data_IF_383841024631
#
_entry.id   IF_383841024631
#
_cell.length_a   1.000
_cell.length_b   1.000
_cell.length_c   1.000
_cell.angle_alpha   90.00
_cell.angle_beta   90.00
_cell.angle_gamma   90.00
#
_symmetry.space_group_name_H-M   'P 1'
#
loop_
_entity.id
_entity.type
_entity.pdbx_description
1 polymer ?
#
# COMPACT_ATOMS: atom_id res chain seq x y z
N UNK A 1 -3.76 -29.54 4.29
CA UNK A 1 -2.85 -29.18 2.83
C UNK A 1 -4.12 -29.05 1.94
N UNK A 2 -5.18 -28.31 2.50
CA UNK A 2 -5.97 -28.00 1.07
C UNK A 2 -6.40 -26.51 1.70
N UNK A 3 -6.21 -25.48 1.90
CA UNK A 3 -6.50 -23.96 2.03
C UNK A 3 -6.47 -23.14 0.43
N UNK A 4 -5.83 -23.70 -0.26
CA UNK A 4 -5.32 -23.45 -1.71
C UNK A 4 -6.00 -23.07 -2.44
N UNK A 5 -7.45 -23.63 -2.73
CA UNK A 5 -8.26 -23.58 -3.81
C UNK A 5 -9.46 -22.38 -4.28
N UNK A 6 -9.50 -21.19 -4.10
CA UNK A 6 -10.68 -20.25 -4.03
C UNK A 6 -10.27 -18.86 -4.20
N UNK A 7 -9.08 -18.39 -4.64
CA UNK A 7 -8.77 -17.30 -5.10
C UNK A 7 -8.97 -16.76 -6.31
N UNK A 8 -10.05 -16.77 -6.70
CA UNK A 8 -10.67 -16.66 -7.88
C UNK A 8 -11.77 -15.19 -7.86
N UNK A 9 -10.63 -14.19 -7.67
CA UNK A 9 -10.75 -12.88 -7.58
C UNK A 9 -11.96 -12.14 -8.63
N UNK A 10 -12.19 -13.16 -10.16
CA UNK A 10 -12.69 -12.74 -11.16
C UNK A 10 -13.95 -13.75 -11.75
N UNK A 11 -14.59 -13.92 -10.98
CA UNK A 11 -15.86 -15.11 -11.47
C UNK A 11 -17.10 -14.49 -12.07
N UNK A 12 -17.12 -13.79 -12.37
CA UNK A 12 -18.79 -13.07 -11.93
C UNK A 12 -18.97 -11.76 -13.45
N UNK A 13 -19.19 -12.35 -14.76
CA UNK A 13 -19.55 -12.06 -15.87
C UNK A 13 -19.58 -10.30 -16.09
N UNK A 14 -19.11 -10.36 -17.20
CA UNK A 14 -19.03 -9.23 -17.98
C UNK A 14 -18.03 -8.21 -18.03
N UNK A 15 -17.20 -7.96 -16.20
CA UNK A 15 -15.99 -7.73 -16.19
C UNK A 15 -14.53 -7.87 -16.55
N UNK A 16 -14.60 -9.73 -16.92
CA UNK A 16 -13.50 -10.27 -17.10
C UNK A 16 -12.39 -9.95 -18.34
N UNK A 17 -13.31 -9.19 -19.74
CA UNK A 17 -12.89 -8.87 -20.55
C UNK A 17 -11.50 -7.84 -19.87
N UNK A 18 -12.70 -6.47 -19.72
CA UNK A 18 -11.99 -5.36 -19.26
C UNK A 18 -10.78 -5.69 -18.32
N UNK A 19 -10.79 -6.04 -17.43
CA UNK A 19 -9.68 -6.44 -16.36
C UNK A 19 -8.84 -7.13 -17.08
N UNK A 20 -8.59 -7.89 -18.08
CA UNK A 20 -7.73 -8.74 -18.80
C UNK A 20 -6.99 -7.84 -19.79
N UNK A 21 -7.84 -7.06 -20.01
CA UNK A 21 -7.08 -5.80 -20.81
C UNK A 21 -6.19 -4.63 -20.13
N UNK A 22 -7.00 -4.04 -19.39
CA UNK A 22 -6.20 -3.63 -18.42
C UNK A 22 -4.83 -4.20 -17.62
N UNK A 23 -4.44 -5.30 -17.54
CA UNK A 23 -3.85 -5.76 -17.13
C UNK A 23 -2.86 -6.56 -17.91
N UNK A 24 -3.07 -6.96 -18.97
CA UNK A 24 -2.37 -6.96 -20.08
C UNK A 24 -1.28 -5.91 -20.72
N UNK A 25 -2.12 -4.90 -20.97
CA UNK A 25 -1.59 -3.60 -21.32
C UNK A 25 -0.69 -3.58 -20.22
N UNK A 26 -1.02 -3.32 -18.51
CA UNK A 26 -0.13 -2.76 -17.40
C UNK A 26 1.49 -3.78 -18.06
N UNK A 27 1.11 -5.54 -17.86
CA UNK A 27 2.33 -5.73 -18.43
C UNK A 27 3.06 -5.61 -19.21
N UNK A 28 2.34 -5.02 -20.63
CA UNK A 28 3.20 -4.33 -21.72
C UNK A 28 4.36 -3.49 -21.50
N UNK A 29 3.39 -2.05 -20.79
CA UNK A 29 4.08 -1.24 -20.85
C UNK A 29 4.69 -1.17 -19.59
N UNK A 30 4.66 -1.97 -18.67
CA UNK A 30 5.86 -2.13 -17.52
C UNK A 30 6.89 -2.82 -17.85
N UNK A 31 6.72 -3.83 -18.61
CA UNK A 31 7.88 -4.64 -19.29
C UNK A 31 8.56 -3.92 -20.04
N UNK A 32 8.02 -2.78 -21.06
CA UNK A 32 9.08 -2.06 -21.98
C UNK A 32 9.56 -0.44 -21.05
N UNK A 33 9.06 -0.63 -20.20
CA UNK A 33 9.79 0.31 -19.06
C UNK A 33 10.42 -0.17 -19.05
N UNK A 34 10.79 -1.17 -18.30
CA UNK A 34 12.05 -2.01 -17.66
C UNK A 34 12.23 -1.40 -16.09
N UNK A 35 12.72 -2.54 -15.39
CA UNK A 35 13.23 -1.82 -14.13
C UNK A 35 14.01 -0.46 -13.85
N UNK A 36 14.65 -0.40 -14.57
CA UNK A 36 15.50 1.12 -14.64
C UNK A 36 14.52 2.66 -14.77
N UNK A 37 13.21 1.87 -15.77
CA UNK A 37 12.36 3.49 -16.35
C UNK A 37 11.33 3.51 -15.27
N UNK A 38 11.01 2.51 -14.10
CA UNK A 38 10.60 2.63 -13.15
C UNK A 38 11.49 2.91 -12.12
N UNK A 39 12.64 2.88 -11.75
CA UNK A 39 13.66 3.48 -10.92
C UNK A 39 13.79 4.56 -11.05
N UNK A 40 14.16 5.36 -12.49
CA UNK A 40 13.96 7.12 -12.48
C UNK A 40 12.61 7.34 -12.64
N UNK A 41 11.44 6.53 -12.57
CA UNK A 41 9.73 7.01 -12.25
C UNK A 41 10.32 7.80 -10.52
N UNK A 42 10.23 6.81 -9.86
CA UNK A 42 10.78 6.95 -7.96
C UNK A 42 11.18 8.10 -7.95
N UNK A 43 12.76 8.12 -8.58
CA UNK A 43 13.45 9.94 -8.68
C UNK A 43 12.75 10.55 -9.09
N UNK A 44 11.60 10.95 -9.78
CA UNK A 44 11.12 11.86 -9.67
C UNK A 44 10.22 12.24 -8.63
N UNK A 45 9.38 11.33 -8.54
CA UNK A 45 8.67 11.04 -7.35
C UNK A 45 9.01 11.66 -5.80
N UNK A 46 10.30 11.32 -5.77
CA UNK A 46 11.07 11.92 -4.46
C UNK A 46 11.22 13.05 -4.28
N UNK A 47 11.33 14.17 -5.72
CA UNK A 47 10.72 15.33 -5.72
C UNK A 47 9.67 16.22 -5.70
N UNK A 48 8.58 15.34 -5.65
CA UNK A 48 7.09 15.60 -5.50
C UNK A 48 6.90 15.97 -4.19
N UNK A 49 6.20 17.03 -3.29
CA UNK A 49 5.88 17.36 -2.50
C UNK A 49 4.58 18.55 -2.86
N UNK A 50 3.61 18.43 -2.17
CA UNK A 50 2.03 18.95 -2.37
C UNK A 50 2.66 20.51 -1.23
N UNK A 51 2.61 21.35 -2.25
CA UNK A 51 3.02 22.99 -1.82
C UNK A 51 2.07 23.29 -1.30
N UNK A 52 0.89 23.15 -1.39
CA UNK A 52 -0.15 23.53 -0.61
C UNK A 52 -1.14 22.93 1.11
N UNK A 53 0.15 21.83 1.15
CA UNK A 53 0.02 21.19 2.35
C UNK A 53 0.56 21.95 3.49
N UNK A 54 0.03 22.18 4.88
CA UNK A 54 0.28 22.14 6.20
C UNK A 54 0.30 20.81 7.24
N UNK A 55 0.93 21.47 8.15
CA UNK A 55 1.62 20.51 9.11
C UNK A 55 1.14 21.20 10.70
N UNK A 56 0.54 21.97 10.73
CA UNK A 56 0.34 23.11 11.90
C UNK A 56 0.14 21.72 13.30
N UNK A 57 -0.84 21.20 13.00
CA UNK A 57 -0.86 20.02 14.20
C UNK A 57 -0.12 19.38 14.02
N UNK A 58 0.24 18.74 13.36
CA UNK A 58 1.67 18.00 13.53
C UNK A 58 2.97 18.63 14.58
N UNK A 59 2.87 20.04 13.84
CA UNK A 59 4.21 20.70 14.66
C UNK A 59 3.68 20.88 16.18
N UNK A 60 2.54 20.99 16.51
CA UNK A 60 2.05 21.58 17.61
C UNK A 60 1.93 20.14 19.14
N UNK A 61 1.92 18.88 17.74
CA UNK A 61 1.43 17.88 19.06
C UNK A 61 3.34 17.13 18.84
N UNK A 62 4.52 17.63 18.34
CA UNK A 62 5.59 16.31 18.38
C UNK A 62 5.87 15.62 19.09
N UNK A 63 5.64 15.23 20.77
CA UNK A 63 5.17 14.01 21.66
C UNK A 63 4.69 12.92 21.29
N UNK A 64 3.21 13.47 20.16
CA UNK A 64 2.63 12.37 20.05
C UNK A 64 2.91 11.43 18.59
N UNK A 65 4.29 11.86 17.86
CA UNK A 65 4.47 11.61 16.72
C UNK A 65 5.66 10.61 17.01
N UNK A 66 5.96 9.26 16.21
CA UNK A 66 7.09 8.41 16.41
C UNK A 66 8.11 8.98 15.52
N UNK A 67 8.03 9.42 15.03
CA UNK A 67 9.33 10.39 13.93
C UNK A 67 8.82 12.13 13.47
N UNK A 68 10.19 12.38 13.86
CA UNK A 68 9.70 14.01 13.36
C UNK A 68 9.91 14.43 11.97
N UNK A 69 10.50 13.63 11.39
CA UNK A 69 10.62 14.02 9.70
C UNK A 69 9.27 12.70 8.91
N UNK A 70 8.62 12.70 9.69
CA UNK A 70 7.26 12.05 9.44
C UNK A 70 5.99 12.83 9.10
N UNK A 71 5.69 14.22 8.48
CA UNK A 71 5.17 15.00 8.94
C UNK A 71 2.94 14.43 8.83
N UNK A 72 2.21 14.79 9.75
CA UNK A 72 1.11 14.80 9.36
C UNK A 72 0.58 15.98 8.69
N UNK A 73 -0.41 15.82 7.33
CA UNK A 73 -0.94 16.71 6.97
C UNK A 73 -2.26 16.96 7.32
N UNK A 74 -2.79 18.33 7.76
CA UNK A 74 -3.65 19.14 8.10
C UNK A 74 -5.02 18.44 7.45
N UNK A 75 -4.86 18.98 6.41
CA UNK A 75 -6.31 18.76 5.48
C UNK A 75 -6.85 17.69 5.07
N UNK A 76 -5.93 16.54 5.35
CA UNK A 76 -6.52 14.80 5.69
C UNK A 76 -6.58 14.48 7.17
N UNK A 77 -5.85 14.95 7.96
CA UNK A 77 -5.64 13.82 9.53
C UNK A 77 -7.28 13.76 9.84
N UNK A 78 -6.80 12.72 10.44
CA UNK A 78 -7.77 12.50 11.65
C UNK A 78 -7.85 13.58 12.52
N UNK A 79 -9.02 14.08 13.03
CA UNK A 79 -9.40 14.84 14.28
C UNK A 79 -10.32 13.94 15.37
N UNK A 80 -9.72 13.35 16.58
CA UNK A 80 -10.38 13.11 17.45
C UNK A 80 -11.42 13.93 18.60
N UNK A 81 -12.61 13.57 18.27
CA UNK A 81 -14.13 14.39 18.79
C UNK A 81 -14.41 13.48 20.05
N UNK A 82 -14.20 12.39 19.99
CA UNK A 82 -14.33 11.51 21.18
C UNK A 82 -13.80 11.59 22.37
N UNK A 83 -14.53 12.03 23.91
CA UNK A 83 -13.55 12.03 24.97
C UNK A 83 -13.51 13.31 25.45
N UNK A 84 -12.41 13.67 26.84
CA UNK A 84 -12.58 14.84 27.76
C UNK A 84 -11.85 15.73 26.40
N UNK A 85 -12.16 17.25 26.68
CA UNK A 85 -12.09 17.78 25.66
C UNK A 85 -10.11 18.23 25.80
N UNK A 86 -9.57 17.77 27.48
CA UNK A 86 -8.34 17.99 27.44
C UNK A 86 -6.98 16.96 27.27
N UNK A 87 -7.80 16.07 26.73
CA UNK A 87 -7.09 14.83 25.72
C UNK A 87 -6.45 15.61 24.44
N UNK A 88 -7.41 16.16 23.96
CA UNK A 88 -6.93 17.06 22.53
C UNK A 88 -7.80 16.14 21.23
N UNK A 89 -7.49 16.88 20.29
CA UNK A 89 -8.05 16.16 18.86
C UNK A 89 -6.78 15.39 17.94
N UNK A 90 -5.69 15.26 18.11
CA UNK A 90 -4.85 15.04 17.50
C UNK A 90 -4.24 13.45 17.43
N UNK A 91 -4.09 13.00 16.76
CA UNK A 91 -3.44 11.71 16.27
C UNK A 91 -2.81 11.98 15.02
N UNK A 92 -1.51 10.77 14.85
CA UNK A 92 -1.18 11.46 13.65
C UNK A 92 -1.37 10.05 12.72
N UNK A 93 -2.65 10.17 12.18
CA UNK A 93 -3.10 8.90 11.23
C UNK A 93 -3.94 9.88 10.19
N UNK A 94 -4.30 9.96 9.02
CA UNK A 94 -4.87 10.92 7.93
C UNK A 94 -5.59 9.93 6.93
N UNK A 95 -7.02 9.95 6.64
CA UNK A 95 -7.94 9.69 5.94
C UNK A 95 -6.94 9.55 4.09
N UNK A 96 -7.20 8.38 3.68
CA UNK A 96 -7.05 7.86 2.74
C UNK A 96 -8.10 7.94 1.74
N UNK A 97 -8.68 8.85 0.84
CA UNK A 97 -9.96 8.73 0.22
C UNK A 97 -9.52 9.14 -1.25
N UNK A 98 -10.51 8.13 -2.31
CA UNK A 98 -9.94 8.27 -3.76
C UNK A 98 -11.48 7.73 -4.12
N UNK A 99 -11.33 8.18 -5.49
CA UNK A 99 -13.16 8.44 -5.74
C UNK A 99 -13.51 6.95 -6.54
N UNK A 100 -12.46 5.56 -6.40
CA UNK A 100 -13.06 4.16 -6.87
C UNK A 100 -12.63 3.57 -5.04
N UNK A 101 -11.92 4.65 -4.10
CA UNK A 101 -12.32 3.56 -2.88
C UNK A 101 -13.74 3.81 -2.10
N UNK A 102 -14.32 2.27 -2.01
CA UNK A 102 -15.97 2.38 -1.72
C UNK A 102 -15.48 1.96 -0.29
N UNK A 103 -14.42 1.83 0.48
CA UNK A 103 -14.22 1.67 1.65
C UNK A 103 -13.41 2.67 2.14
N UNK A 104 -13.36 2.64 3.43
CA UNK A 104 -12.97 3.76 4.56
C UNK A 104 -11.48 3.36 5.27
N UNK A 105 -10.10 3.99 4.34
CA UNK A 105 -8.99 3.45 5.28
C UNK A 105 -8.23 4.66 5.58
N UNK A 106 -7.62 4.40 6.88
CA UNK A 106 -7.32 5.34 7.42
C UNK A 106 -5.19 4.96 7.99
N UNK A 107 -4.70 5.81 7.35
CA UNK A 107 -3.41 5.44 7.28
C UNK A 107 -2.87 5.64 8.06
N UNK A 108 -1.95 5.41 9.59
CA UNK A 108 -1.30 5.85 10.67
C UNK A 108 0.04 5.24 11.21
N UNK A 109 0.48 5.75 11.71
CA UNK A 109 1.69 5.15 13.00
C UNK A 109 1.27 4.23 13.56
N UNK A 110 2.79 3.65 13.73
CA UNK A 110 2.23 2.03 14.89
C UNK A 110 1.78 3.17 16.47
N UNK A 111 0.78 2.80 16.96
CA UNK A 111 0.82 3.59 18.09
C UNK A 111 2.06 3.58 18.95
N UNK A 112 1.97 4.96 19.75
CA UNK A 112 3.34 4.81 21.10
C UNK A 112 2.48 4.19 22.42
N UNK A 113 3.39 4.33 23.34
CA UNK A 113 2.85 3.83 24.72
C UNK A 113 1.63 5.03 25.15
N UNK A 114 2.37 6.29 24.81
CA UNK A 114 1.46 7.77 25.53
C UNK A 114 0.20 7.80 24.26
N UNK A 115 -0.04 7.01 22.91
CA UNK A 115 -1.19 7.06 22.22
C UNK A 115 -1.97 6.11 22.12
N UNK A 116 -1.91 5.28 22.45
CA UNK A 116 -2.26 3.70 22.62
C UNK A 116 -4.27 4.35 23.02
N UNK A 117 -4.49 4.85 23.74
CA UNK A 117 -5.54 5.50 24.00
C UNK A 117 -6.52 6.16 23.09
N UNK A 118 -5.59 7.30 22.20
CA UNK A 118 -5.88 8.08 20.84
C UNK A 118 -5.84 7.22 20.13
N UNK A 119 -5.17 5.88 19.91
CA UNK A 119 -5.46 4.86 18.81
C UNK A 119 -7.15 4.39 18.91
N UNK A 120 -7.40 3.82 20.34
CA UNK A 120 -8.58 3.24 20.64
C UNK A 120 -9.55 4.34 20.21
N UNK A 121 -9.34 5.39 20.60
CA UNK A 121 -10.33 6.39 20.47
C UNK A 121 -10.92 6.36 18.81
N UNK A 122 -9.81 6.81 17.74
CA UNK A 122 -9.88 6.74 16.34
C UNK A 122 -10.98 5.72 15.69
N UNK A 123 -10.03 4.67 16.78
CA UNK A 123 -11.26 3.02 16.09
C UNK A 123 -12.17 3.28 16.09
N UNK A 124 -12.60 3.37 17.58
CA UNK A 124 -14.28 3.63 17.98
C UNK A 124 -14.86 4.42 17.31
N UNK A 125 -14.13 5.98 17.20
CA UNK A 125 -14.90 7.11 16.97
C UNK A 125 -15.22 6.75 15.04
N UNK A 126 -14.20 5.97 14.61
CA UNK A 126 -14.38 5.99 13.31
C UNK A 126 -14.97 4.89 12.57
N UNK A 127 -15.64 4.02 13.48
CA UNK A 127 -16.18 2.37 13.72
C UNK A 127 -15.38 1.49 12.46
N UNK A 128 -13.83 1.34 13.18
CA UNK A 128 -13.30 0.89 12.39
C UNK A 128 -13.48 -0.79 12.84
N UNK A 129 -13.57 -1.77 11.86
CA UNK A 129 -13.86 -3.23 11.92
C UNK A 129 -12.72 -3.81 11.64
N UNK A 130 -11.53 -3.00 10.84
CA UNK A 130 -10.48 -4.33 11.19
C UNK A 130 -9.14 -3.23 10.85
N UNK A 131 -8.37 -4.09 11.43
CA UNK A 131 -6.77 -2.76 12.35
C UNK A 131 -5.83 -4.22 11.13
N UNK A 132 -4.66 -3.67 10.08
CA UNK A 132 -3.86 -4.57 9.31
C UNK A 132 -2.98 -3.43 10.01
N UNK A 133 -2.05 -4.64 10.72
CA UNK A 133 -0.63 -4.23 11.38
C UNK A 133 0.65 -4.92 10.54
N UNK A 134 1.46 -4.31 10.04
CA UNK A 134 2.51 -4.48 8.77
C UNK A 134 3.90 -4.30 9.22
N UNK A 135 4.11 -4.74 10.79
CA UNK A 135 5.18 -4.16 11.41
C UNK A 135 6.51 -5.55 11.60
N UNK A 136 6.30 -7.03 10.53
CA UNK A 136 7.22 -7.88 10.57
C UNK A 136 7.25 -7.98 9.33
N UNK A 137 6.98 -7.40 8.31
CA UNK A 137 7.81 -7.02 6.74
C UNK A 137 8.93 -6.28 6.59
N UNK A 138 9.89 -6.35 6.48
CA UNK A 138 11.01 -5.44 6.61
C UNK A 138 10.77 -4.38 6.08
N UNK A 139 11.52 -3.27 7.29
CA UNK A 139 10.73 -1.78 7.36
C UNK A 139 11.63 -0.94 5.97
N UNK A 140 12.58 -1.51 5.48
CA UNK A 140 13.09 -0.88 4.24
C UNK A 140 13.17 -2.08 3.03
N UNK A 141 12.28 -3.11 3.04
CA UNK A 141 12.40 -4.11 2.17
C UNK A 141 11.07 -4.76 1.84
N UNK A 142 11.15 -5.64 1.14
CA UNK A 142 9.61 -6.20 0.72
C UNK A 142 9.80 -8.07 0.53
N UNK A 143 8.60 -8.57 0.91
CA UNK A 143 8.30 -9.98 0.59
C UNK A 143 9.16 -10.60 -0.18
N UNK A 144 9.39 -11.58 -0.26
CA UNK A 144 9.98 -12.72 -1.31
C UNK A 144 9.13 -12.99 -2.31
N UNK A 145 9.63 -13.45 -3.07
CA UNK A 145 8.65 -13.87 -4.34
C UNK A 145 8.00 -14.73 -3.54
N UNK A 146 8.36 -16.00 -3.06
CA UNK A 146 7.02 -16.97 -2.52
C UNK A 146 6.02 -16.21 -1.92
N UNK A 147 6.34 -15.51 -1.57
CA UNK A 147 5.33 -14.43 -0.63
C UNK A 147 4.94 -13.13 -1.43
N UNK A 148 4.85 -13.16 -2.55
CA UNK A 148 4.90 -11.92 -3.52
C UNK A 148 3.35 -11.32 -3.52
N UNK A 149 2.35 -12.36 -3.47
CA UNK A 149 0.65 -12.29 -3.26
C UNK A 149 0.25 -11.98 -2.34
N UNK A 150 0.94 -12.33 -0.90
CA UNK A 150 0.14 -11.86 0.40
C UNK A 150 -0.41 -10.58 0.50
N UNK A 151 0.43 -9.34 -0.34
CA UNK A 151 -0.90 -8.09 0.02
C UNK A 151 -1.91 -8.25 -0.70
N UNK A 152 -2.31 -8.76 -1.84
CA UNK A 152 -3.73 -8.73 -2.21
C UNK A 152 -4.29 -9.64 -1.30
N UNK A 153 -3.93 -10.84 -1.15
CA UNK A 153 -4.30 -11.73 -0.06
C UNK A 153 -5.40 -11.34 1.72
N UNK A 154 -4.01 -10.05 1.71
CA UNK A 154 -4.53 -9.36 3.24
C UNK A 154 -5.29 -8.39 2.32
N UNK A 155 -5.46 -7.63 1.28
CA UNK A 155 -6.65 -6.68 1.01
C UNK A 155 -7.74 -7.42 0.73
N UNK A 156 -7.79 -8.99 0.48
CA UNK A 156 -9.28 -9.30 0.39
C UNK A 156 -9.95 -9.61 1.22
N UNK A 157 -9.25 -9.80 2.53
CA UNK A 157 -10.04 -9.67 3.75
C UNK A 157 -10.38 -8.34 4.45
N UNK A 158 -9.67 -7.49 4.07
CA UNK A 158 -9.78 -6.45 5.01
C UNK A 158 -10.46 -5.02 4.08
N UNK A 159 -10.77 -5.17 2.58
CA UNK A 159 -11.34 -4.33 2.00
C UNK A 159 -12.74 -4.13 2.22
N UNK A 160 -13.44 -5.22 2.50
CA UNK A 160 -14.88 -5.04 2.49
C UNK A 160 -15.57 -3.92 3.87
N UNK A 161 -14.86 -3.48 4.62
CA UNK A 161 -14.97 -2.34 5.75
C UNK A 161 -13.84 -2.07 6.23
N UNK A 162 -14.84 -0.39 6.83
CA UNK A 162 -13.85 0.41 7.34
C UNK A 162 -12.46 -0.10 7.61
N UNK A 163 -11.38 0.11 7.91
CA UNK A 163 -9.91 -0.10 8.26
C UNK A 163 -8.88 0.56 8.28
N UNK A 164 -8.08 0.39 9.38
CA UNK A 164 -7.27 1.29 9.98
C UNK A 164 -5.87 0.14 9.27
N UNK A 165 -4.93 1.07 8.56
CA UNK A 165 -3.20 0.46 7.51
C UNK A 165 -2.47 1.08 8.14
N UNK A 166 -1.53 -0.15 9.47
CA UNK A 166 -0.47 0.79 10.23
C UNK A 166 0.45 0.20 9.76
N UNK A 167 2.32 0.38 10.15
CA UNK A 167 3.34 -0.45 10.00
C UNK A 167 4.24 0.28 11.46
N UNK A 168 5.82 0.88 10.91
CA UNK A 168 6.04 1.84 11.91
C UNK A 168 5.61 3.09 11.99
N UNK A 169 6.14 3.85 10.93
CA UNK A 169 5.44 5.27 10.11
C UNK A 169 4.49 5.10 9.91
N UNK A 170 3.73 4.63 9.23
CA UNK A 170 2.62 4.61 8.19
C UNK A 170 2.80 4.98 7.08
N UNK A 171 3.69 5.09 6.68
CA UNK A 171 4.02 5.30 4.93
C UNK A 171 4.37 4.65 3.97
N UNK A 172 5.43 3.46 4.60
CA UNK A 172 6.35 2.98 3.57
C UNK A 172 5.00 1.52 3.15
N UNK A 173 5.16 0.62 4.06
CA UNK A 173 4.58 -0.81 3.77
C UNK A 173 3.14 -0.36 3.81
N UNK A 174 2.45 0.26 4.19
CA UNK A 174 0.92 1.07 4.67
C UNK A 174 0.57 1.59 3.40
N UNK A 175 1.62 2.46 2.37
CA UNK A 175 1.09 3.24 1.08
C UNK A 175 1.51 2.40 0.25
N UNK A 176 2.02 0.97 -0.13
CA UNK A 176 2.60 -0.09 -1.08
C UNK A 176 1.27 -1.02 -0.55
N UNK A 177 0.51 -0.98 0.29
CA UNK A 177 -0.73 -2.00 0.65
C UNK A 177 -2.14 -1.10 -0.36
N UNK A 178 -1.97 0.25 0.24
CA UNK A 178 -3.38 0.96 -0.32
C UNK A 178 -2.94 1.46 -1.99
N UNK A 179 -1.94 1.36 -2.13
CA UNK A 179 -1.60 1.92 -3.33
C UNK A 179 -2.04 0.11 -4.46
N UNK A 180 -1.70 -0.98 -3.82
CA UNK A 180 -2.11 -1.86 -4.31
C UNK A 180 -4.05 -2.26 -4.67
N UNK A 181 -4.69 -1.81 -3.44
CA UNK A 181 -5.97 -1.46 -3.46
C UNK A 181 -6.72 -0.90 -4.71
N UNK A 182 -6.14 0.73 -4.71
CA UNK A 182 -6.31 1.75 -5.74
C UNK A 182 -5.99 0.84 -7.14
N UNK A 183 -4.98 0.64 -7.65
CA UNK A 183 -4.89 -0.31 -7.89
C UNK A 183 -5.68 -1.12 -8.90
N UNK A 184 -5.70 -2.59 -8.06
CA UNK A 184 -7.28 -3.64 -8.00
C UNK A 184 -8.40 -2.93 -8.38
N UNK A 185 -8.77 -1.55 -7.65
CA UNK A 185 -10.04 -0.79 -7.84
C UNK A 185 -9.92 -0.11 -9.48
N UNK A 186 -8.61 0.55 -9.74
CA UNK A 186 -8.41 0.61 -11.18
C UNK A 186 -8.85 -0.47 -12.52
N UNK A 187 -8.15 -1.44 -11.77
CA UNK A 187 -8.74 -2.90 -12.82
C UNK A 187 -9.95 -3.22 -13.17
N UNK A 188 -10.65 -3.35 -11.83
CA UNK A 188 -11.92 -3.47 -11.67
C UNK A 188 -12.73 -2.38 -12.45
N UNK A 189 -12.74 -1.12 -12.28
CA UNK A 189 -12.90 -0.16 -12.79
C UNK A 189 -12.97 -0.09 -14.34
N UNK A 190 -11.82 -1.04 -15.16
CA UNK A 190 -11.06 -0.86 -16.01
C UNK A 190 -10.51 0.29 -15.99
N UNK A 191 -9.88 1.25 -15.78
CA UNK A 191 -9.09 2.48 -15.97
C UNK A 191 -7.43 1.30 -15.70
N UNK A 192 -6.60 2.82 -16.14
CA UNK A 192 -5.38 2.21 -16.67
C UNK A 192 -4.91 2.35 -15.48
N UNK A 193 -3.97 1.60 -14.54
CA UNK A 193 -2.80 1.37 -13.37
C UNK A 193 -1.79 1.77 -13.88
N UNK A 194 -1.75 3.52 -12.94
CA UNK A 194 -0.62 4.00 -13.32
C UNK A 194 -0.35 4.84 -11.63
N UNK A 195 0.71 3.80 -11.58
CA UNK A 195 1.74 3.81 -9.98
C UNK A 195 2.50 5.11 -9.78
N UNK A 196 2.79 5.86 -10.96
CA UNK A 196 3.15 7.57 -10.49
C UNK A 196 2.19 8.50 -10.29
N UNK A 197 0.95 8.38 -10.92
CA UNK A 197 -0.83 9.09 -10.66
C UNK A 197 -1.02 8.62 -8.91
N UNK A 198 -1.02 7.33 -8.58
CA UNK A 198 -1.20 6.78 -7.41
C UNK A 198 -0.27 7.00 -6.07
N UNK A 199 0.70 6.79 -6.76
CA UNK A 199 1.72 7.38 -5.53
C UNK A 199 1.43 9.57 -5.46
N UNK A 200 1.00 9.85 -6.79
CA UNK A 200 1.25 11.36 -6.04
C UNK A 200 0.09 11.75 -5.13
N UNK A 201 -1.14 10.82 -5.83
CA UNK A 201 -2.34 11.36 -5.02
C UNK A 201 -2.24 10.53 -3.72
N UNK A 202 -1.68 9.50 -3.35
CA UNK A 202 -1.11 9.39 -1.97
C UNK A 202 -0.74 10.17 -1.16
N UNK A 203 0.68 10.55 -1.33
CA UNK A 203 1.53 11.82 -1.20
C UNK A 203 0.83 12.81 -0.71
N UNK A 204 -0.67 13.01 -1.20
CA UNK A 204 -1.40 14.25 -1.06
C UNK A 204 -1.81 14.10 0.02
N UNK A 205 -2.79 12.68 0.16
CA UNK A 205 -3.53 12.24 1.09
C UNK A 205 -2.75 11.85 2.99
N UNK A 206 -1.45 11.61 2.12
CA UNK A 206 -0.63 11.00 3.54
C UNK A 206 0.78 11.18 3.23
N UNK A 207 1.84 11.89 3.48
CA UNK A 207 2.71 12.74 3.63
C UNK A 207 3.61 11.40 3.03
N UNK A 208 4.38 11.71 2.19
CA UNK A 208 6.24 10.58 2.20
C UNK A 208 5.49 9.12 1.79
N UNK A 209 4.26 8.62 1.39
CA UNK A 209 3.88 7.02 1.08
C UNK A 209 4.47 6.44 0.02
N UNK A 210 4.81 5.20 0.12
CA UNK A 210 5.89 4.42 -0.63
C UNK A 210 6.74 5.21 -0.45
N UNK A 211 7.57 4.39 0.78
CA UNK A 211 9.06 5.56 1.02
C UNK A 211 10.31 4.66 0.50
N UNK A 212 10.10 4.00 0.02
CA UNK A 212 11.99 3.44 -0.75
C UNK A 212 11.25 3.24 -2.30
N UNK A 213 12.30 3.47 -2.74
CA UNK A 213 12.21 2.79 -4.31
C UNK A 213 11.61 1.21 -4.33
N UNK A 214 12.46 0.33 -3.60
CA UNK A 214 11.97 -0.82 -3.71
C UNK A 214 10.81 -1.36 -3.38
N UNK A 215 10.02 -0.60 -2.43
CA UNK A 215 8.63 -0.40 -2.31
C UNK A 215 7.42 -0.37 -3.33
N UNK A 216 8.06 0.91 -4.12
CA UNK A 216 7.62 1.27 -5.24
C UNK A 216 7.77 0.10 -6.63
N UNK A 217 8.84 -0.55 -6.98
CA UNK A 217 8.80 -1.34 -7.93
C UNK A 217 8.46 -2.91 -7.54
N UNK A 218 8.07 -2.62 -5.92
CA UNK A 218 7.28 -4.40 -5.35
C UNK A 218 5.59 -4.13 -5.50
N UNK A 219 5.04 -2.88 -5.72
CA UNK A 219 4.03 -2.59 -5.84
C UNK A 219 3.41 -2.95 -7.68
N UNK A 220 4.57 -2.82 -8.67
CA UNK A 220 4.76 -3.03 -10.11
C UNK A 220 4.88 -4.93 -9.56
N UNK A 221 5.86 -5.11 -9.35
CA UNK A 221 6.09 -6.73 -9.09
C UNK A 221 4.86 -7.15 -8.85
N UNK A 222 4.29 -6.98 -7.79
CA UNK A 222 3.13 -7.66 -7.21
C UNK A 222 1.65 -7.99 -8.32
N UNK A 223 1.49 -6.75 -9.46
CA UNK A 223 0.68 -6.70 -9.81
C UNK A 223 1.06 -7.21 -11.30
N UNK A 224 2.18 -7.54 -11.57
CA UNK A 224 2.79 -8.30 -12.83
C UNK A 224 2.49 -9.98 -12.57
N UNK A 225 2.88 -10.41 -10.97
CA UNK A 225 2.69 -11.80 -10.78
C UNK A 225 1.18 -12.14 -11.03
N UNK A 226 0.17 -10.99 -10.18
CA UNK A 226 -1.10 -10.89 -10.47
C UNK A 226 -1.64 -11.19 -11.87
N UNK A 227 -1.41 -10.55 -12.16
CA UNK A 227 -1.69 -10.86 -13.96
C UNK A 227 -1.48 -11.99 -14.37
N UNK A 228 -0.13 -12.56 -14.44
CA UNK A 228 0.07 -13.64 -15.01
C UNK A 228 -0.23 -15.27 -14.24
N UNK A 229 -1.03 -14.90 -13.20
CA UNK A 229 -2.00 -15.85 -12.52
C UNK A 229 -3.37 -15.97 -13.34
N UNK A 230 -3.94 -14.84 -14.02
CA UNK A 230 -4.82 -14.84 -15.13
C UNK A 230 -4.52 -15.86 -16.42
N UNK A 231 -5.71 -16.84 -16.14
CA UNK A 231 -5.60 -17.99 -17.09
C UNK A 231 -5.75 -17.44 -18.83
N UNK A 232 -6.79 -16.62 -18.84
CA UNK A 232 -6.62 -16.07 -20.13
C UNK A 232 -5.39 -15.09 -20.66
N UNK A 233 -4.87 -14.63 -19.87
CA UNK A 233 -3.64 -13.88 -20.10
C UNK A 233 -3.12 -14.38 -21.32
N UNK A 234 -2.73 -14.00 -22.16
CA UNK A 234 -1.70 -14.49 -23.60
C UNK A 234 -0.23 -14.93 -23.03
N UNK A 235 0.13 -15.86 -24.26
CA UNK A 235 1.13 -16.41 -23.97
C UNK A 235 2.57 -15.38 -23.96
N UNK A 236 2.55 -14.22 -24.84
CA UNK A 236 3.26 -13.16 -25.77
C UNK A 236 3.57 -12.51 -24.66
N UNK A 237 2.65 -11.56 -23.49
CA UNK A 237 2.39 -10.98 -22.34
C UNK A 237 3.21 -11.49 -21.19
N UNK A 238 2.74 -12.90 -20.86
CA UNK A 238 2.94 -13.90 -20.00
C UNK A 238 4.58 -13.85 -20.21
N UNK A 239 5.15 -14.25 -21.49
CA UNK A 239 6.88 -13.84 -21.50
C UNK A 239 7.58 -13.51 -21.44
N UNK A 240 6.88 -12.29 -21.81
CA UNK A 240 7.01 -9.97 -21.54
C UNK A 240 7.51 -10.78 -20.14
N UNK A 241 5.96 -10.48 -19.44
CA UNK A 241 6.26 -10.30 -17.37
C UNK A 241 7.20 -11.09 -16.99
N UNK A 242 7.38 -12.45 -17.38
CA UNK A 242 8.11 -13.37 -16.87
C UNK A 242 9.94 -13.06 -17.02
N UNK A 243 10.25 -12.36 -18.19
CA UNK A 243 11.16 -11.69 -18.69
C UNK A 243 12.02 -10.34 -17.59
N UNK A 244 10.76 -9.38 -17.58
CA UNK A 244 10.51 -8.55 -16.46
C UNK A 244 10.73 -8.77 -14.89
N UNK A 245 10.24 -9.54 -14.57
CA UNK A 245 10.68 -10.47 -13.35
C UNK A 245 11.79 -10.97 -13.29
N UNK A 246 12.25 -11.42 -14.07
CA UNK A 246 13.26 -12.27 -14.00
C UNK A 246 15.08 -11.15 -14.11
N UNK A 247 14.80 -10.01 -14.96
CA UNK A 247 15.26 -8.99 -14.80
C UNK A 247 15.50 -8.04 -13.48
N UNK A 248 14.12 -7.98 -12.82
CA UNK A 248 14.01 -7.14 -11.65
C UNK A 248 14.86 -8.29 -10.48
N UNK A 249 14.50 -9.56 -10.09
CA UNK A 249 14.57 -10.56 -9.20
C UNK A 249 16.65 -10.23 -9.18
N UNK A 250 17.31 -10.56 -10.94
CA UNK A 250 18.70 -10.63 -11.11
C UNK A 250 19.47 -9.20 -10.45
N UNK A 251 18.25 -8.26 -10.22
CA UNK A 251 19.01 -6.87 -9.65
C UNK A 251 18.77 -6.24 -8.45
N UNK A 252 18.04 -6.86 -7.73
CA UNK A 252 18.08 -7.40 -6.55
C UNK A 252 18.72 -7.84 -5.53
N UNK A 253 19.13 -9.63 -6.37
CA UNK A 253 20.05 -10.55 -5.66
C UNK A 253 21.56 -9.61 -5.67
N UNK A 254 21.80 -8.85 -6.88
CA UNK A 254 23.09 -8.19 -6.82
C UNK A 254 23.49 -6.68 -6.41
N UNK A 255 22.57 -6.25 -5.31
CA UNK A 255 22.27 -5.30 -4.66
C UNK A 255 22.04 -4.40 -4.93
N UNK A 256 22.07 -3.73 -6.64
CA UNK A 256 21.98 -3.27 -7.61
C UNK A 256 20.65 -2.15 -6.87
N UNK A 257 19.75 -2.90 -6.17
CA UNK A 257 18.53 -2.41 -5.46
C UNK A 257 18.78 -2.37 -4.13
N UNK A 258 19.00 -1.15 -3.37
CA UNK A 258 19.41 -1.20 -1.73
C UNK A 258 18.11 -1.35 -1.48
N UNK A 259 18.09 -2.55 -0.73
CA UNK A 259 17.37 -3.38 -0.22
C UNK A 259 18.24 -4.19 0.99
N UNK A 260 18.24 -4.15 2.12
CA UNK A 260 18.23 -4.77 3.16
C UNK A 260 17.41 -6.27 2.82
N UNK A 261 17.68 -6.92 1.84
CA UNK A 261 16.81 -8.72 1.86
C UNK A 261 17.21 -9.23 3.53
N UNK A 262 16.57 -9.36 4.04
CA UNK A 262 16.50 -9.44 5.38
C UNK A 262 16.95 -11.21 5.29
N UNK A 263 17.88 -12.53 5.71
CA UNK A 263 18.28 -13.34 5.34
C UNK A 263 17.34 -14.51 6.02
N UNK A 264 16.24 -14.26 6.68
CA UNK A 264 15.74 -15.14 7.94
C UNK A 264 14.09 -15.31 7.04
N UNK A 265 13.88 -16.83 7.02
CA UNK A 265 12.46 -17.03 6.74
C UNK A 265 11.19 -16.44 7.40
N UNK A 266 10.82 -15.26 7.09
CA UNK A 266 9.77 -14.82 8.15
C UNK A 266 8.66 -15.56 7.76
N UNK A 267 7.81 -15.87 9.14
CA UNK A 267 6.60 -15.92 9.34
C UNK A 267 5.99 -14.32 9.47
N UNK A 268 5.49 -14.30 7.96
CA UNK A 268 5.10 -13.16 8.06
C UNK A 268 3.49 -12.52 9.17
N UNK A 269 3.95 -12.40 10.13
CA UNK A 269 2.38 -12.00 11.00
C UNK A 269 2.15 -10.83 10.48
N UNK A 270 0.57 -11.00 10.22
CA UNK A 270 -0.41 -9.95 10.34
C UNK A 270 -1.25 -10.03 11.46
N UNK A 271 -1.60 -9.21 12.02
CA UNK A 271 -2.85 -9.04 12.90
C UNK A 271 -3.66 -8.43 11.85
N UNK A 272 -4.97 -8.93 12.11
CA UNK A 272 -6.15 -8.76 11.66
C UNK A 272 -6.86 -8.82 12.46
N UNK A 273 -7.41 -7.99 13.26
CA UNK A 273 -7.89 -7.64 14.50
C UNK A 273 -9.48 -7.20 13.97
N UNK A 274 -10.57 -8.12 14.13
CA UNK A 274 -11.83 -7.68 13.43
C UNK A 274 -12.65 -7.50 14.89
N UNK A 275 -13.39 -6.22 14.63
CA UNK A 275 -13.65 -5.78 15.83
C UNK A 275 -15.47 -6.09 15.79
N UNK A 276 -16.34 -6.83 16.93
CA UNK A 276 -17.59 -7.55 16.36
C UNK A 276 -18.60 -6.38 17.20
#
# INVERSE_FOLDING_TARGET
>A
MSLFRNTNLFQAVNTKDRSLKVLSEFVERISAKKVDGIVKEYKRLDNFYDVTATYEAFKSNMVKNRYSDVVCIDSTRVKLELGEKDFGDYIHANYVSFPLLTTKFICTQGPLQSTIHDFWRMIFQERIESVLMLCNWPDRGVPDHNSCLIPLQLLDRIRHAPCVVHCSAGIGRTGSIIALEIALQDVVAGNTIDFERIARELRCARAQCIQTQVQYLYIHRVMIENALMHINLDESTKATGKKFLQDYDSKLQKGVLCCQIPTFSYVVYFAILKMN
#
